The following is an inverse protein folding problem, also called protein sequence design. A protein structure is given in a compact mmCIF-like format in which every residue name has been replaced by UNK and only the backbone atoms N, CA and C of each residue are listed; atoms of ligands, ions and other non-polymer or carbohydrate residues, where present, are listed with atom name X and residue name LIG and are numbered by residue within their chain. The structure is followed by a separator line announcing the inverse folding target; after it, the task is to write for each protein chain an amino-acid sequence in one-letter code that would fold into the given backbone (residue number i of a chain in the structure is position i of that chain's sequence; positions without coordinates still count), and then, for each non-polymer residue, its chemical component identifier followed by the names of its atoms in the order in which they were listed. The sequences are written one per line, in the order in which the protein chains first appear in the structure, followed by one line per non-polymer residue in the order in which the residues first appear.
data_IF_523643497052
#
_entry.id   IF_523643497052
#
_cell.length_a   1.000
_cell.length_b   1.000
_cell.length_c   1.000
_cell.angle_alpha   90.00
_cell.angle_beta   90.00
_cell.angle_gamma   90.00
#
_symmetry.space_group_name_H-M   'P 1'
#
loop_
_entity.id
_entity.type
_entity.pdbx_description
1 polymer ?
#
# COMPACT_ATOMS: atom_id res chain seq x y z
N UNK A 1 10.50 -10.57 -6.16
CA UNK A 1 10.87 -10.04 -5.18
C UNK A 1 12.46 -10.53 -5.32
N UNK A 2 12.92 -12.11 -5.70
CA UNK A 2 14.34 -11.76 -5.80
C UNK A 2 15.23 -10.92 -7.18
N UNK A 3 14.68 -10.90 -8.02
CA UNK A 3 15.14 -10.17 -9.15
C UNK A 3 15.83 -8.69 -8.32
N UNK A 4 14.51 -8.32 -8.36
CA UNK A 4 14.62 -7.07 -7.61
C UNK A 4 15.78 -6.41 -6.48
N UNK A 5 16.08 -8.02 -5.39
CA UNK A 5 16.60 -7.86 -4.54
C UNK A 5 18.06 -7.78 -4.81
N UNK A 6 18.16 -8.59 -5.78
CA UNK A 6 20.07 -8.78 -6.57
C UNK A 6 19.94 -7.37 -7.36
N UNK A 7 19.25 -6.45 -7.54
CA UNK A 7 19.35 -5.53 -8.21
C UNK A 7 19.72 -4.25 -7.52
N UNK A 8 18.91 -4.10 -6.11
CA UNK A 8 19.52 -3.02 -5.64
C UNK A 8 20.91 -3.84 -4.28
N UNK A 9 20.87 -4.82 -4.46
CA UNK A 9 22.35 -5.52 -4.32
C UNK A 9 23.35 -5.18 -4.89
N UNK A 10 23.29 -5.13 -6.02
CA UNK A 10 24.38 -5.04 -7.26
C UNK A 10 24.86 -3.17 -7.08
N UNK A 11 23.54 -2.41 -6.74
CA UNK A 11 23.80 -1.29 -6.92
C UNK A 11 24.04 -0.69 -5.36
N UNK A 12 23.95 -1.49 -3.98
CA UNK A 12 24.61 -0.85 -3.41
C UNK A 12 26.61 -1.16 -2.88
N UNK A 13 26.55 -2.76 -3.70
CA UNK A 13 28.15 -3.73 -3.84
C UNK A 13 28.31 -2.10 -4.78
N UNK A 14 27.69 -1.72 -5.94
CA UNK A 14 28.46 -0.74 -6.19
C UNK A 14 28.77 0.78 -6.52
N UNK A 15 28.32 1.34 -4.40
CA UNK A 15 28.60 2.26 -3.75
C UNK A 15 27.38 3.01 -4.08
N UNK A 16 26.37 2.75 -4.24
CA UNK A 16 24.82 4.08 -4.08
C UNK A 16 25.11 4.26 -2.81
N UNK A 17 24.82 5.56 -2.90
CA UNK A 17 24.87 6.43 -1.73
C UNK A 17 23.85 7.21 -1.97
N UNK A 18 22.80 7.58 -0.76
CA UNK A 18 22.99 6.32 0.60
C UNK A 18 22.19 4.95 -0.05
N UNK A 19 22.80 3.98 0.53
CA UNK A 19 22.43 2.61 -0.09
C UNK A 19 20.57 2.39 0.07
N UNK A 20 20.28 1.73 -1.33
CA UNK A 20 18.91 1.95 -1.56
C UNK A 20 18.25 0.86 -0.59
N UNK A 21 17.41 0.77 -0.77
CA UNK A 21 16.01 -0.25 0.29
C UNK A 21 15.25 -0.41 -0.34
N UNK A 22 14.87 -2.08 -0.20
CA UNK A 22 13.48 -2.45 -1.15
C UNK A 22 12.07 -1.92 -0.57
N UNK A 23 11.15 -1.75 -0.93
CA UNK A 23 9.97 -1.71 0.10
C UNK A 23 8.97 -2.68 -0.91
N UNK A 24 8.53 -3.86 -0.30
CA UNK A 24 8.14 -5.05 -0.66
C UNK A 24 6.49 -5.05 0.38
N UNK A 25 5.29 -4.62 -0.54
CA UNK A 25 3.91 -4.68 0.20
C UNK A 25 3.60 -6.66 0.36
N UNK A 26 3.68 -7.60 1.25
CA UNK A 26 3.37 -8.86 1.68
C UNK A 26 1.42 -8.47 1.41
N UNK A 27 1.13 -9.07 0.33
CA UNK A 27 -0.66 -8.85 0.30
C UNK A 27 -1.55 -9.94 -0.41
N UNK A 28 -1.15 -10.76 0.27
CA UNK A 28 -1.77 -12.39 -0.69
C UNK A 28 -2.34 -12.88 0.80
N UNK A 29 -3.09 -12.49 1.70
CA UNK A 29 -3.61 -13.28 2.92
C UNK A 29 -4.37 -14.07 2.06
N UNK A 30 -5.21 -15.49 2.65
CA UNK A 30 -6.36 -15.87 2.04
C UNK A 30 -7.78 -14.93 1.97
N UNK A 31 -8.91 -15.54 1.13
CA UNK A 31 -9.93 -14.57 1.35
C UNK A 31 -9.57 -13.11 1.68
N UNK A 32 -8.75 -12.68 0.91
CA UNK A 32 -8.22 -11.32 1.14
C UNK A 32 -9.39 -10.66 0.94
N UNK A 33 -9.51 -9.28 1.49
CA UNK A 33 -10.69 -8.64 1.18
C UNK A 33 -11.73 -8.60 2.04
N UNK A 34 -11.89 -9.60 2.79
CA UNK A 34 -13.27 -10.47 3.08
C UNK A 34 -14.91 -9.24 3.12
N UNK A 35 -14.59 -8.15 3.41
CA UNK A 35 -15.53 -7.60 3.13
C UNK A 35 -15.73 -6.42 2.03
N UNK A 36 -14.63 -6.63 0.80
CA UNK A 36 -14.72 -6.08 -0.54
C UNK A 36 -15.05 -6.90 -1.44
N UNK A 37 -15.48 -6.95 -2.49
CA UNK A 37 -16.01 -7.36 -3.76
C UNK A 37 -14.33 -7.44 -4.88
N UNK A 38 -14.03 -6.24 -4.84
CA UNK A 38 -12.71 -5.42 -5.61
C UNK A 38 -11.58 -6.33 -4.90
N UNK A 39 -11.19 -7.58 -5.59
CA UNK A 39 -10.12 -7.85 -4.30
C UNK A 39 -9.13 -9.43 -5.64
N UNK A 40 -8.36 -8.90 -5.89
CA UNK A 40 -7.86 -9.98 -6.99
C UNK A 40 -6.89 -11.32 -5.94
N UNK A 41 -7.24 -11.47 -4.64
CA UNK A 41 -7.28 -12.72 -4.18
C UNK A 41 -7.23 -13.90 -4.78
N UNK A 42 -6.15 -14.65 -4.85
CA UNK A 42 -6.38 -15.90 -5.19
C UNK A 42 -6.26 -16.75 -4.30
N UNK A 43 -6.13 -16.79 -2.73
CA UNK A 43 -5.79 -17.82 -2.02
C UNK A 43 -7.62 -17.85 -1.53
N UNK A 44 -8.03 -19.11 -1.37
CA UNK A 44 -8.98 -18.75 -0.81
C UNK A 44 -9.25 -19.92 0.34
N UNK A 45 -9.74 -19.76 1.93
CA UNK A 45 -9.91 -20.90 2.91
C UNK A 45 -9.75 -22.31 2.71
N UNK A 46 -11.20 -22.28 1.92
CA UNK A 46 -11.70 -23.40 1.90
C UNK A 46 -11.16 -24.37 0.73
N UNK A 47 -10.28 -23.75 0.02
CA UNK A 47 -9.33 -24.19 -0.90
C UNK A 47 -8.10 -24.51 -0.10
N UNK A 48 -7.57 -24.67 1.18
CA UNK A 48 -6.32 -25.11 1.72
C UNK A 48 -5.64 -23.68 1.73
N UNK A 49 -6.12 -22.44 1.68
CA UNK A 49 -5.55 -21.19 1.56
C UNK A 49 -4.59 -20.72 2.11
N UNK A 50 -4.73 -21.51 3.78
CA UNK A 50 -3.91 -21.35 4.97
C UNK A 50 -2.52 -21.86 4.87
N UNK A 51 -1.96 -22.72 4.11
CA UNK A 51 -0.74 -23.63 3.99
C UNK A 51 -0.42 -23.16 2.58
N UNK A 52 -1.18 -22.63 1.45
CA UNK A 52 -0.39 -22.03 0.63
C UNK A 52 -0.47 -20.34 0.84
N UNK A 53 -0.88 -19.77 1.93
CA UNK A 53 -0.43 -18.20 2.21
C UNK A 53 1.22 -19.27 3.20
N UNK A 54 1.00 -20.21 4.46
CA UNK A 54 2.25 -20.42 4.89
C UNK A 54 3.43 -20.41 3.92
N UNK A 55 3.52 -21.32 2.80
CA UNK A 55 4.39 -21.76 1.33
C UNK A 55 5.18 -20.43 0.70
N UNK A 56 3.51 -19.50 0.79
CA UNK A 56 3.53 -18.36 0.25
C UNK A 56 4.92 -17.17 1.06
N UNK A 57 4.78 -17.16 2.73
CA UNK A 57 5.25 -16.36 3.86
C UNK A 57 6.95 -17.25 3.75
N UNK A 58 6.90 -18.90 3.45
CA UNK A 58 8.24 -19.45 3.83
C UNK A 58 8.77 -18.69 2.21
N UNK A 59 8.62 -18.84 1.09
CA UNK A 59 9.02 -18.44 -0.03
C UNK A 59 9.47 -17.22 0.47
N UNK A 60 8.92 -16.22 0.72
CA UNK A 60 9.59 -14.54 1.21
C UNK A 60 10.42 -14.60 1.62
N UNK A 61 10.16 -15.44 3.44
CA UNK A 61 11.47 -16.02 4.35
C UNK A 61 12.87 -16.09 3.84
N UNK A 62 12.69 -16.91 2.71
CA UNK A 62 13.74 -17.52 1.96
C UNK A 62 14.72 -16.54 1.21
N UNK A 63 14.00 -15.81 0.53
CA UNK A 63 14.14 -14.80 0.33
C UNK A 63 15.31 -13.29 1.11
N UNK A 64 14.55 -13.22 1.90
CA UNK A 64 14.97 -12.12 3.10
C UNK A 64 16.08 -13.14 3.71
N UNK A 65 16.11 -13.93 4.35
CA UNK A 65 17.16 -15.07 4.51
C UNK A 65 18.27 -14.78 3.25
N UNK A 66 18.53 -14.58 2.32
CA UNK A 66 19.23 -14.40 1.24
C UNK A 66 20.06 -13.15 1.07
N UNK A 67 19.68 -12.15 1.88
CA UNK A 67 20.42 -10.82 1.84
C UNK A 67 20.05 -9.85 3.17
N UNK A 68 20.59 -10.45 4.43
CA UNK A 68 20.36 -10.20 5.53
C UNK A 68 20.93 -8.51 6.04
N UNK A 69 21.72 -8.20 4.76
CA UNK A 69 22.31 -6.79 5.06
C UNK A 69 21.37 -5.87 4.53
N UNK A 70 20.13 -6.22 3.86
CA UNK A 70 19.08 -5.58 3.02
C UNK A 70 18.17 -5.08 3.73
N UNK A 71 17.47 -3.72 4.44
CA UNK A 71 16.43 -3.90 5.32
C UNK A 71 15.02 -3.54 4.48
N UNK A 72 14.42 -4.36 5.49
CA UNK A 72 12.60 -4.77 4.54
C UNK A 72 11.72 -3.75 5.67
N UNK A 73 10.55 -3.19 5.13
CA UNK A 73 9.38 -2.75 5.75
C UNK A 73 8.18 -3.07 4.90
N UNK A 74 7.08 -3.39 6.18
CA UNK A 74 6.07 -4.09 5.96
C UNK A 74 5.14 -2.81 6.67
N UNK A 75 3.45 -3.19 5.87
CA UNK A 75 2.33 -1.96 6.08
C UNK A 75 1.18 -2.60 6.56
N UNK A 76 0.76 -1.70 6.89
CA UNK A 76 -0.45 -2.42 7.70
C UNK A 76 -1.73 -0.66 7.38
N UNK A 77 -2.82 -0.75 7.44
CA UNK A 77 -3.52 0.75 7.14
C UNK A 77 -4.80 1.05 8.16
N UNK A 78 -5.22 1.86 8.42
CA UNK A 78 -6.47 2.53 9.40
C UNK A 78 -7.26 3.54 9.13
N UNK A 79 -9.02 3.95 9.39
CA UNK A 79 -9.42 5.04 9.23
C UNK A 79 -9.89 5.72 10.59
N UNK A 80 -8.69 7.04 10.78
CA UNK A 80 -8.55 8.05 11.49
C UNK A 80 -8.02 9.08 10.23
N UNK A 81 -8.59 10.42 10.35
CA UNK A 81 -8.86 11.50 10.02
C UNK A 81 -7.55 11.91 9.20
N UNK A 82 -6.87 11.79 10.01
CA UNK A 82 -5.44 11.82 9.44
C UNK A 82 -4.17 11.29 10.08
N UNK A 83 -3.42 10.48 9.59
CA UNK A 83 -2.32 9.85 9.70
C UNK A 83 -1.37 10.01 11.13
N UNK A 84 -1.04 11.15 11.19
CA UNK A 84 -0.25 12.05 12.28
C UNK A 84 -1.16 11.86 14.11
N UNK A 85 -2.70 12.38 13.81
CA UNK A 85 -3.30 11.94 15.06
C UNK A 85 -3.87 10.71 15.44
N UNK A 86 -3.65 9.66 14.08
CA UNK A 86 -4.02 8.65 14.31
C UNK A 86 -2.34 7.93 14.92
N UNK A 87 -1.32 8.11 14.22
CA UNK A 87 -0.02 7.69 15.02
C UNK A 87 -0.24 7.70 16.75
N UNK A 88 -0.16 9.30 17.03
CA UNK A 88 0.07 9.82 17.71
C UNK A 88 -0.83 9.25 19.12
N UNK A 89 -1.96 8.79 18.79
CA UNK A 89 -3.13 8.35 19.53
C UNK A 89 -2.81 6.42 19.81
N UNK A 90 -2.60 6.17 18.59
CA UNK A 90 -2.03 4.41 19.11
C UNK A 90 -1.05 4.22 18.97
N UNK A 91 0.32 4.23 19.35
CA UNK A 91 1.33 4.34 19.64
C UNK A 91 1.62 4.25 21.02
N UNK A 92 1.11 4.88 21.76
CA UNK A 92 0.94 4.96 23.50
C UNK A 92 0.25 3.71 23.85
N UNK A 93 -0.65 3.12 23.03
CA UNK A 93 -1.45 1.63 23.36
C UNK A 93 -0.65 0.75 22.82
N UNK A 94 0.11 0.97 22.00
CA UNK A 94 1.09 -0.44 21.49
C UNK A 94 2.09 -0.52 22.42
N UNK A 95 2.71 0.67 22.89
CA UNK A 95 3.85 0.26 24.15
C UNK A 95 3.45 -0.14 25.17
N UNK A 96 1.81 0.46 25.27
CA UNK A 96 1.57 -0.07 26.99
C UNK A 96 1.58 -1.67 26.98
N UNK A 97 0.89 -2.26 25.89
CA UNK A 97 0.83 -3.92 25.26
C UNK A 97 2.10 -4.65 25.02
N UNK A 98 3.55 -3.07 25.12
CA UNK A 98 5.11 -3.72 24.43
C UNK A 98 5.49 -3.61 23.87
N UNK A 99 4.89 -3.57 22.68
CA UNK A 99 5.21 -2.72 21.52
C UNK A 99 5.57 -1.43 20.90
N UNK A 100 6.50 -1.36 21.47
CA UNK A 100 7.50 0.06 20.87
C UNK A 100 7.10 0.30 19.46
N UNK A 101 6.21 0.85 19.31
CA UNK A 101 5.81 0.73 17.27
C UNK A 101 6.35 1.95 16.38
N UNK A 102 7.03 1.64 15.09
CA UNK A 102 7.31 3.06 14.56
C UNK A 102 6.00 2.65 13.13
N UNK A 103 6.30 3.84 12.25
CA UNK A 103 5.47 3.90 11.58
C UNK A 103 5.78 4.23 9.96
N UNK A 104 5.35 3.99 8.90
CA UNK A 104 5.57 4.85 7.68
C UNK A 104 4.14 5.02 7.51
N UNK A 105 4.37 5.96 6.05
CA UNK A 105 2.73 6.48 5.87
C UNK A 105 2.56 6.39 4.23
N UNK A 106 1.65 6.06 3.68
CA UNK A 106 1.84 6.24 2.38
C UNK A 106 0.71 7.63 2.01
N UNK A 107 1.73 8.28 1.15
CA UNK A 107 1.79 9.36 0.60
C UNK A 107 1.21 9.71 -0.64
N UNK A 108 1.29 8.53 -1.36
CA UNK A 108 0.89 8.28 -2.81
C UNK A 108 0.30 8.68 -3.68
N UNK A 109 -1.17 8.91 -3.54
CA UNK A 109 -2.28 9.73 -3.39
C UNK A 109 -3.25 10.86 -2.50
N UNK A 110 -2.47 11.11 -1.88
CA UNK A 110 -2.46 12.39 -0.94
C UNK A 110 -2.52 13.52 -1.06
N UNK A 111 -2.18 13.79 -2.43
CA UNK A 111 -1.58 15.54 -2.78
C UNK A 111 -2.61 16.59 -2.77
N UNK A 112 -3.59 15.94 -2.61
CA UNK A 112 -4.99 16.65 -2.99
C UNK A 112 -5.86 16.93 -1.81
N UNK A 113 -6.28 17.26 -0.90
CA UNK A 113 -7.17 17.58 0.36
C UNK A 113 -8.00 18.65 0.42
N UNK A 114 -9.28 19.04 0.69
CA UNK A 114 -10.25 17.61 0.34
C UNK A 114 -9.86 16.84 -0.70
N UNK A 115 -10.39 15.26 -0.35
CA UNK A 115 -10.26 15.01 -2.40
C UNK A 115 -11.69 15.35 -2.70
N UNK A 116 -12.19 14.32 -3.90
CA UNK A 116 -13.48 13.81 -4.04
C UNK A 116 -14.56 13.78 -3.11
N UNK A 117 -14.38 12.50 -2.69
CA UNK A 117 -14.68 11.32 -1.73
C UNK A 117 -16.11 12.12 -0.93
N UNK A 118 -17.25 11.25 -1.20
CA UNK A 118 -18.40 12.01 -0.58
C UNK A 118 -18.62 11.26 0.71
N UNK A 119 -17.95 10.24 1.32
CA UNK A 119 -18.09 9.75 1.96
C UNK A 119 -16.39 9.23 2.48
N UNK A 120 -16.04 8.62 3.48
CA UNK A 120 -14.45 8.35 3.71
C UNK A 120 -14.38 6.84 3.58
N UNK A 121 -15.12 6.20 3.81
CA UNK A 121 -15.29 4.63 3.00
C UNK A 121 -14.89 4.40 1.28
N UNK A 122 -15.41 5.30 1.07
CA UNK A 122 -15.25 5.70 -0.77
C UNK A 122 -13.54 5.36 -1.08
N UNK A 123 -13.19 4.32 -1.20
CA UNK A 123 -11.85 4.06 -1.01
C UNK A 123 -11.39 4.03 -2.75
N UNK A 124 -12.34 3.43 -3.63
CA UNK A 124 -12.10 3.04 -5.12
C UNK A 124 -11.88 3.85 -5.70
N UNK A 125 -10.85 4.32 -6.56
CA UNK A 125 -10.42 5.36 -7.83
C UNK A 125 -10.96 6.56 -7.99
N UNK A 126 -11.12 7.36 -6.22
CA UNK A 126 -11.48 8.32 -6.09
C UNK A 126 -11.00 9.32 -7.13
N UNK A 127 -12.56 10.21 -7.49
CA UNK A 127 -11.80 11.25 -8.13
C UNK A 127 -11.18 12.87 -7.38
N UNK A 128 -10.11 13.64 -7.82
CA UNK A 128 -10.01 14.75 -7.10
C UNK A 128 -8.52 14.93 -6.42
N UNK A 129 -8.41 13.21 -6.54
CA UNK A 129 -6.54 13.50 -6.14
C UNK A 129 -5.77 13.50 -6.76
N UNK A 130 -4.52 13.59 -5.90
CA UNK A 130 -3.25 13.74 -6.61
C UNK A 130 -1.94 13.09 -6.14
N UNK A 131 -1.06 13.14 -6.71
CA UNK A 131 0.33 12.31 -5.56
C UNK A 131 1.14 13.57 -4.52
N UNK A 132 0.92 12.86 -4.23
CA UNK A 132 1.20 13.58 -2.44
C UNK A 132 2.94 13.50 -2.11
N UNK A 133 3.34 14.14 -1.48
CA UNK A 133 5.00 14.31 -0.68
C UNK A 133 5.46 13.13 -1.36
N UNK A 134 6.67 13.51 -1.81
CA UNK A 134 7.42 12.44 -2.15
C UNK A 134 8.11 11.59 -0.89
N UNK A 135 8.52 9.97 -0.98
CA UNK A 135 9.19 9.25 -0.25
C UNK A 135 10.35 10.21 0.51
N UNK A 136 10.64 9.81 1.80
CA UNK A 136 11.17 10.61 2.67
C UNK A 136 11.17 10.41 4.00
N UNK A 137 12.48 10.01 4.88
CA UNK A 137 12.73 9.95 6.15
C UNK A 137 12.56 11.74 6.73
N UNK A 138 12.38 12.69 5.96
CA UNK A 138 12.08 13.89 6.81
C UNK A 138 10.68 14.10 7.02
N UNK A 139 10.00 13.69 8.12
CA UNK A 139 8.64 13.63 8.10
C UNK A 139 8.08 14.17 9.29
N UNK A 140 9.17 15.25 9.75
CA UNK A 140 8.77 15.96 11.32
C UNK A 140 7.95 15.14 12.48
N UNK A 141 8.39 14.05 12.46
CA UNK A 141 7.51 13.31 13.40
C UNK A 141 8.32 12.05 14.44
N UNK A 142 8.82 11.94 15.30
CA UNK A 142 9.28 10.65 15.46
C UNK A 142 8.76 9.44 16.26
N UNK A 143 7.33 9.35 15.51
CA UNK A 143 6.92 7.96 15.45
C UNK A 143 6.83 7.87 13.88
N UNK A 144 6.88 8.09 13.59
CA UNK A 144 6.99 8.34 11.09
C UNK A 144 8.06 7.99 10.93
N UNK A 145 9.15 7.24 10.85
CA UNK A 145 10.17 6.68 10.18
C UNK A 145 9.92 7.15 8.27
N UNK A 146 9.43 7.44 7.92
CA UNK A 146 9.04 7.41 6.68
C UNK A 146 7.31 7.95 5.48
N UNK A 147 7.82 8.86 5.52
CA UNK A 147 6.53 8.87 3.72
C UNK A 147 7.07 7.46 3.21
N UNK A 148 6.28 7.14 2.34
CA UNK A 148 6.42 6.22 1.14
C UNK A 148 5.47 6.09 0.16
N UNK A 149 5.32 5.57 -0.84
CA UNK A 149 4.60 5.38 -1.87
C UNK A 149 4.08 3.96 -2.22
N UNK A 150 2.92 3.44 -1.34
CA UNK A 150 2.81 2.38 -1.31
C UNK A 150 1.80 1.43 -2.49
N UNK A 151 0.52 2.27 -2.28
CA UNK A 151 -0.01 1.63 -4.01
C UNK A 151 0.64 2.84 -5.01
N UNK A 152 0.57 1.88 -6.21
CA UNK A 152 1.25 3.50 -7.13
C UNK A 152 0.38 3.76 -7.80
N UNK A 153 -0.22 5.19 -7.97
CA UNK A 153 -0.69 6.00 -8.27
C UNK A 153 -0.82 5.82 -10.07
N UNK A 154 -1.88 5.19 -10.50
CA UNK A 154 -1.80 5.05 -11.51
C UNK A 154 -2.48 3.74 -11.93
N UNK A 155 -2.22 2.75 -10.70
CA UNK A 155 -2.87 1.10 -11.14
C UNK A 155 -4.38 1.07 -10.41
N UNK A 156 -5.30 0.96 -10.84
CA UNK A 156 -6.08 1.39 -10.74
C UNK A 156 -6.92 -0.31 -9.53
N UNK A 157 -8.27 0.80 -8.56
CA UNK A 157 -8.68 0.38 -7.67
C UNK A 157 -9.34 -1.43 -7.52
N UNK A 158 -10.03 -1.17 -8.54
CA UNK A 158 -10.90 -2.26 -9.19
C UNK A 158 -11.82 -1.74 -10.30
N UNK A 159 -12.59 -2.82 -11.32
CA UNK A 159 -13.53 -2.08 -12.47
C UNK A 159 -14.52 -1.66 -12.05
N UNK A 160 -14.93 -0.47 -13.01
CA UNK A 160 -16.66 -0.05 -12.93
C UNK A 160 -17.86 -0.59 -13.72
N UNK A 161 -17.24 -1.86 -14.59
CA UNK A 161 -17.87 -2.80 -15.21
C UNK A 161 -18.58 -3.54 -14.31
N UNK A 162 -20.30 -3.61 -13.99
CA UNK A 162 -21.42 -3.94 -12.71
C UNK A 162 -21.35 -5.84 -13.61
N UNK A 163 -20.86 -5.76 -14.88
CA UNK A 163 -21.14 -7.38 -15.66
C UNK A 163 -19.94 -8.11 -15.05
N UNK A 164 -18.90 -7.65 -14.39
CA UNK A 164 -17.47 -8.45 -14.12
C UNK A 164 -17.72 -9.12 -12.86
N UNK A 165 -17.38 -9.83 -12.24
CA UNK A 165 -17.18 -11.26 -11.11
C UNK A 165 -16.86 -10.24 -10.35
N UNK A 166 -15.24 -9.48 -10.31
CA UNK A 166 -14.93 -9.01 -9.42
C UNK A 166 -15.11 -7.25 -9.04
N UNK A 167 -16.08 -6.58 -9.82
CA UNK A 167 -17.30 -5.34 -9.39
C UNK A 167 -17.25 -5.35 -7.65
N UNK A 168 -16.73 -4.42 -7.69
CA UNK A 168 -17.30 -3.68 -5.77
C UNK A 168 -17.82 -2.64 -6.07
N UNK A 169 -19.24 -2.37 -5.02
CA UNK A 169 -20.14 -1.74 -5.65
C UNK A 169 -19.31 0.27 -5.06
N UNK A 170 -18.22 0.14 -4.63
CA UNK A 170 -17.52 1.07 -4.09
C UNK A 170 -16.88 2.08 -5.24
N UNK A 171 -16.54 0.91 -6.79
CA UNK A 171 -16.27 1.33 -8.39
C UNK A 171 -16.89 2.16 -8.70
N UNK A 172 -18.05 1.61 -8.34
CA UNK A 172 -19.47 2.51 -9.08
C UNK A 172 -19.94 3.96 -8.27
N UNK A 173 -19.60 4.19 -7.53
CA UNK A 173 -19.70 5.82 -6.76
C UNK A 173 -19.49 6.42 -7.69
N UNK A 174 -20.66 7.84 -7.24
CA UNK A 174 -20.41 8.78 -8.11
C UNK A 174 -19.13 9.64 -8.02
N UNK A 175 -18.19 9.18 -6.90
CA UNK A 175 -16.80 10.15 -6.79
C UNK A 175 -15.84 8.95 -6.99
N UNK A 176 -16.20 8.03 -7.51
CA UNK A 176 -15.41 6.94 -8.35
C UNK A 176 -15.35 7.32 -10.16
N UNK A 177 -13.52 7.62 -10.29
CA UNK A 177 -13.34 7.53 -11.69
C UNK A 177 -13.74 6.32 -12.46
N UNK A 178 -14.78 6.81 -13.50
CA UNK A 178 -15.22 6.00 -14.11
C UNK A 178 -14.87 5.98 -15.74
N UNK A 179 -15.24 5.61 -16.81
CA UNK A 179 -15.02 3.74 -17.28
C UNK A 179 -13.14 4.07 -16.25
N UNK A 180 -13.63 2.49 -15.39
CA UNK A 180 -12.31 1.80 -14.74
C UNK A 180 -11.93 0.47 -14.83
N UNK A 181 -10.95 0.34 -15.20
CA UNK A 181 -11.01 -0.92 -15.81
C UNK A 181 -10.15 -1.65 -13.92
N UNK A 182 -9.91 -3.17 -14.63
CA UNK A 182 -9.77 -4.35 -13.54
C UNK A 182 -8.80 -3.77 -12.39
N UNK A 183 -8.79 -3.78 -11.14
CA UNK A 183 -7.64 -3.80 -10.19
C UNK A 183 -6.38 -4.21 -10.71
N UNK A 184 -5.39 -3.15 -10.58
CA UNK A 184 -4.01 -3.67 -10.75
C UNK A 184 -3.72 -3.66 -11.97
N UNK A 185 -4.27 -3.07 -12.90
CA UNK A 185 -4.14 -2.87 -14.38
C UNK A 185 -3.98 -1.21 -14.33
N UNK A 186 -3.50 -1.27 -15.37
CA UNK A 186 -2.97 0.59 -15.50
C UNK A 186 -4.23 1.62 -16.13
N UNK A 187 -4.33 2.63 -14.97
CA UNK A 187 -5.27 3.72 -15.39
C UNK A 187 -5.12 5.11 -14.86
N UNK A 188 -5.05 6.15 -15.41
CA UNK A 188 -4.43 7.03 -15.44
C UNK A 188 -5.38 8.08 -14.64
N UNK A 189 -5.30 7.93 -13.52
CA UNK A 189 -6.38 8.86 -12.26
C UNK A 189 -6.03 9.58 -11.77
N UNK A 190 -4.23 10.05 -11.49
CA UNK A 190 -3.97 11.14 -10.97
C UNK A 190 -3.44 12.44 -12.06
N UNK A 191 -4.13 13.56 -11.91
CA UNK A 191 -3.72 14.60 -12.57
C UNK A 191 -2.96 15.51 -12.14
N UNK A 192 -2.74 15.59 -10.86
CA UNK A 192 -2.38 16.94 -10.39
C UNK A 192 -1.31 15.97 -9.26
N UNK A 193 -0.41 16.88 -8.82
CA UNK A 193 0.77 16.62 -7.57
C UNK A 193 1.09 17.51 -6.49
N UNK A 194 1.25 17.58 -5.52
CA UNK A 194 1.60 18.65 -4.57
C UNK A 194 2.34 18.10 -3.60
N UNK A 195 3.56 17.98 -3.68
CA UNK A 195 4.47 18.72 -4.36
C UNK A 195 4.41 18.64 -5.76
N UNK A 196 4.13 19.75 -7.42
CA UNK A 196 4.34 19.61 -8.99
C UNK A 196 5.23 18.93 -8.58
N UNK A 197 5.14 17.93 -9.82
CA UNK A 197 6.98 16.86 -10.40
C UNK A 197 7.53 17.58 -11.12
#
# INVERSE_FOLDING_TARGET
MGEYLKDIKALNDAGASPPIAGIFVVYNLPDRDCTALASNGDLVNADGGVEKYKAYIDSIREHINNYPDTQIILVIGNAVCDEKSYINNFAPQLASAGFDAHFIVDTGRNGKQPTGQLAWGDWCNVIGTGFGARPTTDTGDELVDAFVWVKPGGESDGTSDTSTKRYDAHCGLEDALRPAPEAGTWFQLLRSANPSF
#
